data_IF_160660454292
#
_entry.id   IF_160660454292
#
_cell.length_a   1.000
_cell.length_b   1.000
_cell.length_c   1.000
_cell.angle_alpha   90.00
_cell.angle_beta   90.00
_cell.angle_gamma   90.00
#
_symmetry.space_group_name_H-M   'P 1'
#
loop_
_entity.id
_entity.type
_entity.pdbx_description
1 polymer ?
#
# COMPACT_ATOMS: atom_id res chain seq x y z
N UNK A 1 22.91 -9.96 87.70
CA UNK A 1 21.67 -10.50 86.93
C UNK A 1 21.63 -10.29 85.36
N UNK A 2 22.58 -10.01 84.32
CA UNK A 2 22.59 -9.70 82.81
C UNK A 2 21.52 -10.33 82.26
N UNK A 3 20.31 -10.14 81.41
CA UNK A 3 18.95 -10.65 80.48
C UNK A 3 19.60 -10.73 79.55
N UNK A 4 20.41 -11.49 78.54
CA UNK A 4 20.43 -10.49 77.35
C UNK A 4 19.32 -10.99 76.35
N UNK A 5 18.24 -10.62 75.76
CA UNK A 5 17.43 -10.73 75.13
C UNK A 5 17.68 -10.74 73.58
N UNK A 6 17.58 -11.98 72.96
CA UNK A 6 17.92 -12.30 71.80
C UNK A 6 16.72 -12.29 70.97
N UNK A 7 16.15 -10.91 69.80
CA UNK A 7 15.39 -10.82 68.92
C UNK A 7 16.17 -11.42 67.66
N UNK A 8 14.73 -12.82 67.04
CA UNK A 8 15.19 -13.22 65.61
C UNK A 8 15.30 -12.67 64.79
N UNK A 9 15.98 -12.40 63.90
CA UNK A 9 15.55 -11.80 62.52
C UNK A 9 15.49 -12.54 61.95
N UNK A 10 13.66 -12.05 61.23
CA UNK A 10 12.82 -12.25 60.39
C UNK A 10 13.20 -12.09 58.58
N UNK A 11 14.38 -13.02 58.37
CA UNK A 11 14.69 -12.79 56.62
C UNK A 11 13.39 -12.89 55.93
N UNK A 12 12.78 -11.55 55.75
CA UNK A 12 11.97 -11.85 54.26
C UNK A 12 12.43 -11.81 53.19
N UNK A 13 12.19 -12.99 52.75
CA UNK A 13 12.84 -13.69 51.38
C UNK A 13 11.68 -12.83 50.12
N UNK A 14 12.22 -11.90 49.53
CA UNK A 14 11.44 -10.94 48.21
C UNK A 14 11.31 -12.28 47.64
N UNK A 15 10.47 -12.72 47.23
CA UNK A 15 9.91 -13.67 45.85
C UNK A 15 9.98 -12.77 44.81
N UNK A 16 10.88 -12.16 43.97
CA UNK A 16 10.58 -11.66 42.47
C UNK A 16 10.35 -12.48 41.46
N UNK A 17 9.12 -12.53 41.64
CA UNK A 17 7.89 -13.15 40.48
C UNK A 17 8.48 -12.31 38.89
N UNK A 18 9.54 -13.05 38.66
CA UNK A 18 9.88 -12.54 37.20
C UNK A 18 8.34 -13.03 36.07
N UNK A 19 7.58 -12.47 35.19
CA UNK A 19 6.16 -12.51 34.90
C UNK A 19 7.20 -12.34 33.18
N UNK A 20 7.66 -13.54 32.65
CA UNK A 20 7.53 -13.60 31.18
C UNK A 20 6.79 -12.62 30.46
N UNK A 21 7.58 -11.63 30.11
CA UNK A 21 6.78 -10.68 29.18
C UNK A 21 6.35 -10.92 27.79
N UNK A 22 5.76 -11.55 27.30
CA UNK A 22 5.22 -12.61 26.47
C UNK A 22 4.72 -11.48 25.38
N UNK A 23 5.98 -10.77 24.42
CA UNK A 23 5.74 -9.96 23.59
C UNK A 23 5.07 -10.48 22.47
N UNK A 24 3.54 -10.50 22.62
CA UNK A 24 2.17 -10.68 21.17
C UNK A 24 3.26 -10.15 20.26
N UNK A 25 4.39 -10.60 19.26
CA UNK A 25 4.36 -10.19 17.87
C UNK A 25 2.86 -10.18 16.77
N UNK A 26 2.59 -9.03 16.29
CA UNK A 26 1.86 -8.59 15.51
C UNK A 26 1.62 -9.87 14.11
N UNK A 27 0.58 -10.72 13.87
CA UNK A 27 0.42 -11.19 12.74
C UNK A 27 0.49 -10.21 11.31
N UNK A 28 0.61 -10.83 10.47
CA UNK A 28 0.94 -10.05 8.98
C UNK A 28 -0.58 -9.33 8.63
N UNK A 29 -1.49 -9.86 8.96
CA UNK A 29 -2.98 -9.60 8.87
C UNK A 29 -3.00 -8.20 9.15
N UNK A 30 -2.55 -8.58 10.74
CA UNK A 30 -2.88 -7.35 11.63
C UNK A 30 -2.32 -6.07 11.28
N UNK A 31 -1.08 -6.55 10.69
CA UNK A 31 0.42 -5.44 10.27
C UNK A 31 -1.01 -4.24 8.95
N UNK A 32 -1.21 -5.38 7.75
CA UNK A 32 -1.90 -4.79 7.31
C UNK A 32 -2.87 -4.33 6.97
N UNK A 33 -3.89 -4.77 8.52
CA UNK A 33 -4.87 -4.36 8.81
C UNK A 33 -4.87 -2.41 9.16
N UNK A 34 -3.85 -2.35 10.15
CA UNK A 34 -3.33 -1.26 10.37
C UNK A 34 -2.70 -0.22 9.60
N UNK A 35 -2.00 -0.40 8.00
CA UNK A 35 -1.54 0.06 6.92
C UNK A 35 -2.94 0.42 6.15
N UNK A 36 -3.88 -0.20 6.34
CA UNK A 36 -5.12 -0.06 5.98
C UNK A 36 -6.31 1.16 6.30
N UNK A 37 -6.06 0.84 7.78
CA UNK A 37 -6.95 1.75 8.74
C UNK A 37 -6.27 3.05 9.23
N UNK A 38 -5.17 3.58 8.21
CA UNK A 38 -4.05 4.38 8.68
C UNK A 38 -5.09 5.15 8.48
N UNK A 39 -4.72 6.80 9.43
CA UNK A 39 -5.67 7.86 8.50
C UNK A 39 -5.01 8.67 7.73
N UNK A 40 -5.93 8.71 7.08
CA UNK A 40 -5.99 9.49 5.36
C UNK A 40 -6.77 10.98 4.76
N UNK A 41 -7.14 11.25 5.66
CA UNK A 41 -7.40 12.69 5.72
C UNK A 41 -9.24 12.40 5.46
N UNK A 42 -10.02 13.42 5.83
CA UNK A 42 -11.27 13.02 5.75
C UNK A 42 -11.85 13.82 4.24
N UNK A 43 -11.05 14.65 3.87
CA UNK A 43 -10.91 15.20 2.56
C UNK A 43 -9.59 15.59 2.11
N UNK A 44 -8.94 15.79 0.79
CA UNK A 44 -7.57 15.73 0.29
C UNK A 44 -7.34 16.50 -0.88
N UNK A 45 -6.99 17.39 -1.44
CA UNK A 45 -6.79 18.18 -2.50
C UNK A 45 -5.52 17.92 -2.46
N UNK A 46 -4.74 17.22 -4.35
CA UNK A 46 -3.05 17.36 -4.26
C UNK A 46 -3.69 17.63 -6.12
N UNK A 47 -2.21 17.90 -6.08
CA UNK A 47 -1.62 18.39 -7.51
C UNK A 47 -0.09 17.44 -7.42
N UNK A 48 -0.08 16.85 -8.75
CA UNK A 48 1.09 16.16 -9.12
C UNK A 48 1.02 16.01 -10.33
N UNK A 49 2.08 15.65 -10.68
CA UNK A 49 2.88 15.31 -12.10
C UNK A 49 3.06 13.58 -12.15
N UNK A 50 2.47 12.85 -12.95
CA UNK A 50 2.79 11.68 -13.77
C UNK A 50 3.66 11.89 -14.40
N UNK A 51 5.28 11.52 -14.56
CA UNK A 51 6.15 11.31 -15.29
C UNK A 51 6.34 9.90 -16.10
N UNK A 52 5.67 9.96 -17.69
CA UNK A 52 6.13 8.47 -18.45
C UNK A 52 7.30 8.37 -18.57
N UNK A 53 8.66 7.75 -18.02
CA UNK A 53 9.66 7.29 -18.80
C UNK A 53 10.17 5.89 -19.97
N UNK A 54 10.19 6.20 -21.24
CA UNK A 54 10.16 5.44 -21.96
C UNK A 54 11.64 4.42 -22.19
N UNK A 55 11.69 3.35 -22.90
CA UNK A 55 13.32 2.75 -23.17
C UNK A 55 14.15 3.15 -23.19
N UNK A 56 14.00 4.56 -24.19
CA UNK A 56 14.95 5.65 -24.86
C UNK A 56 14.83 6.52 -23.25
N UNK A 57 14.32 6.94 -22.34
CA UNK A 57 14.68 7.55 -21.62
C UNK A 57 14.02 8.57 -21.69
N UNK A 58 13.44 8.94 -22.61
CA UNK A 58 11.87 9.87 -23.07
C UNK A 58 10.83 10.42 -22.19
N UNK A 59 11.00 11.49 -21.68
CA UNK A 59 9.50 11.61 -20.29
C UNK A 59 8.43 12.58 -21.49
N UNK A 60 7.83 12.26 -21.16
CA UNK A 60 6.22 12.94 -20.92
C UNK A 60 5.68 12.93 -19.84
N UNK A 61 5.24 14.27 -19.66
CA UNK A 61 4.78 14.84 -18.34
C UNK A 61 3.28 15.09 -18.17
N UNK A 62 2.55 15.05 -17.10
CA UNK A 62 0.95 15.31 -17.33
C UNK A 62 0.90 15.69 -15.99
N UNK A 63 0.11 16.82 -16.03
CA UNK A 63 0.02 17.31 -14.49
C UNK A 63 -1.95 17.30 -14.27
N UNK A 64 -1.62 16.84 -13.22
CA UNK A 64 -2.98 16.28 -12.60
C UNK A 64 -3.37 17.13 -11.07
N UNK A 65 -4.56 17.21 -10.99
CA UNK A 65 -5.32 17.58 -10.05
C UNK A 65 -6.55 16.45 -9.36
N UNK A 66 -6.08 16.08 -7.91
CA UNK A 66 -7.27 15.42 -7.56
C UNK A 66 -7.45 15.70 -6.10
N UNK A 67 -8.83 15.01 -6.13
CA UNK A 67 -9.33 15.49 -4.80
C UNK A 67 -10.05 13.71 -4.00
N UNK A 68 -9.96 13.61 -2.78
CA UNK A 68 -10.32 12.44 -2.28
C UNK A 68 -11.48 13.14 -1.00
N UNK A 69 -12.68 12.35 -0.99
CA UNK A 69 -13.48 12.27 0.25
C UNK A 69 -13.60 11.41 0.83
N UNK A 70 -13.68 11.12 1.89
CA UNK A 70 -14.29 9.97 2.92
C UNK A 70 -15.93 10.59 3.33
N UNK A 71 -17.06 9.30 2.61
CA UNK A 71 -17.90 9.41 3.34
C UNK A 71 -18.78 8.21 4.00
N UNK A 72 -19.15 8.20 4.36
CA UNK A 72 -20.13 7.50 5.21
C UNK A 72 -19.87 5.82 4.31
N UNK A 73 -20.43 6.05 3.69
CA UNK A 73 -19.85 4.61 2.55
C UNK A 73 -18.82 3.97 2.21
N UNK A 74 -17.94 4.97 1.96
CA UNK A 74 -16.41 4.69 1.72
C UNK A 74 -15.90 6.26 1.20
N UNK A 75 -15.06 5.55 0.58
CA UNK A 75 -13.76 6.63 -0.03
C UNK A 75 -14.20 7.16 -1.94
N UNK A 76 -14.42 8.52 -1.90
CA UNK A 76 -14.75 9.02 -3.21
C UNK A 76 -13.48 10.19 -3.75
N UNK A 77 -12.63 9.44 -4.81
CA UNK A 77 -11.74 9.83 -5.54
C UNK A 77 -11.77 10.58 -6.90
N UNK A 78 -11.58 11.69 -7.23
CA UNK A 78 -11.57 11.96 -8.38
C UNK A 78 -10.03 13.01 -9.20
N UNK A 79 -9.55 12.42 -9.89
CA UNK A 79 -8.58 13.10 -10.46
C UNK A 79 -9.09 14.06 -12.02
N UNK A 80 -8.17 15.10 -12.21
CA UNK A 80 -8.69 15.54 -13.57
C UNK A 80 -7.10 15.83 -14.19
N UNK A 81 -7.09 15.78 -15.41
CA UNK A 81 -5.82 15.89 -16.11
C UNK A 81 -5.48 17.29 -16.55
N UNK A 82 -4.88 18.42 -16.19
CA UNK A 82 -4.86 19.78 -16.39
C UNK A 82 -3.90 20.06 -17.97
N UNK A 83 -2.74 18.68 -18.44
CA UNK A 83 -1.91 19.19 -19.30
C UNK A 83 -1.65 17.91 -19.68
N UNK A 84 -0.67 17.55 -21.05
CA UNK A 84 -0.97 18.43 -21.81
C UNK A 84 -2.18 18.54 -22.37
N UNK A 85 -2.05 18.96 -23.69
CA UNK A 85 -3.35 19.07 -24.21
C UNK A 85 -4.12 17.99 -25.06
N UNK A 86 -3.37 17.05 -25.49
CA UNK A 86 -3.74 15.55 -25.44
C UNK A 86 -4.18 14.92 -24.51
N UNK A 87 -3.91 15.19 -23.52
CA UNK A 87 -5.15 14.22 -22.19
C UNK A 87 -6.05 15.76 -21.53
N UNK A 88 -5.80 16.81 -21.63
CA UNK A 88 -6.17 17.72 -20.57
C UNK A 88 -7.69 17.82 -20.83
N UNK A 89 -8.40 17.63 -19.52
CA UNK A 89 -9.80 17.57 -19.18
C UNK A 89 -10.01 15.93 -19.25
N UNK A 90 -9.83 14.97 -19.29
CA UNK A 90 -9.87 13.57 -19.13
C UNK A 90 -9.84 13.62 -17.49
N UNK A 91 -10.96 12.77 -17.29
CA UNK A 91 -11.09 12.48 -15.86
C UNK A 91 -11.27 10.94 -15.36
N UNK A 92 -10.68 10.86 -14.29
CA UNK A 92 -10.58 9.60 -13.32
C UNK A 92 -11.20 9.59 -12.08
N UNK A 93 -12.97 8.94 -12.00
CA UNK A 93 -13.70 9.04 -10.43
C UNK A 93 -13.48 7.70 -10.17
N UNK A 94 -13.56 7.69 -8.89
CA UNK A 94 -13.54 5.95 -8.06
C UNK A 94 -14.54 6.04 -6.86
N UNK A 95 -14.87 4.89 -6.63
CA UNK A 95 -15.92 5.00 -5.48
C UNK A 95 -15.12 3.46 -5.06
N UNK A 96 -14.48 3.44 -3.74
CA UNK A 96 -14.04 2.45 -2.96
C UNK A 96 -15.37 2.27 -1.73
N UNK A 97 -15.40 1.08 -1.87
CA UNK A 97 -17.03 1.01 -0.58
C UNK A 97 -16.40 0.11 0.22
N UNK A 98 -17.06 0.92 1.81
CA UNK A 98 -16.88 0.12 2.96
C UNK A 98 -17.27 -1.25 2.99
N UNK A 99 -18.20 -1.21 1.98
CA UNK A 99 -19.24 -2.74 2.23
C UNK A 99 -18.32 -3.63 1.12
N UNK A 100 -17.64 -4.43 1.80
CA UNK A 100 -17.36 -5.69 0.99
C UNK A 100 -17.76 -6.65 -0.07
N UNK A 101 -19.04 -6.33 0.40
CA UNK A 101 -19.78 -7.21 -0.76
C UNK A 101 -20.05 -6.33 -2.45
N UNK A 102 -19.98 -5.11 -2.17
CA UNK A 102 -19.66 -4.54 -2.99
C UNK A 102 -18.35 -4.61 -4.06
N UNK A 103 -18.56 -4.45 -5.10
CA UNK A 103 -17.07 -3.89 -5.87
C UNK A 103 -16.88 -2.41 -6.11
N UNK A 104 -16.28 -1.81 -6.19
CA UNK A 104 -15.72 -0.58 -6.38
C UNK A 104 -16.05 0.00 -7.73
N UNK A 105 -16.43 0.51 -7.84
CA UNK A 105 -17.08 1.55 -8.82
C UNK A 105 -15.74 2.29 -9.40
N UNK A 106 -15.43 2.52 -11.23
CA UNK A 106 -14.85 3.47 -11.30
C UNK A 106 -14.63 3.76 -13.04
N UNK A 107 -14.81 5.33 -13.19
CA UNK A 107 -14.89 5.41 -14.29
C UNK A 107 -13.72 6.39 -14.96
N UNK A 108 -13.63 6.70 -16.49
CA UNK A 108 -12.37 7.31 -17.24
C UNK A 108 -13.46 8.13 -18.36
N UNK A 109 -13.45 9.28 -18.16
CA UNK A 109 -14.12 10.19 -19.06
C UNK A 109 -13.13 10.63 -20.36
N UNK A 110 -13.40 10.70 -21.04
CA UNK A 110 -12.26 11.08 -22.74
C UNK A 110 -12.97 11.92 -23.38
N UNK A 111 -12.49 13.61 -22.81
CA UNK A 111 -13.34 14.19 -23.93
C UNK A 111 -12.98 14.45 -25.07
N UNK A 112 -12.00 13.65 -25.73
CA UNK A 112 -12.07 13.72 -27.38
C UNK A 112 -13.01 12.89 -27.91
N UNK A 113 -13.61 12.17 -27.31
CA UNK A 113 -14.50 11.40 -27.15
C UNK A 113 -16.27 11.54 -26.70
N UNK A 114 -15.76 12.45 -26.03
CA UNK A 114 -17.09 12.77 -25.23
C UNK A 114 -18.17 11.65 -24.66
N UNK A 115 -17.06 10.39 -24.43
CA UNK A 115 -17.29 9.42 -23.96
C UNK A 115 -16.64 9.18 -22.15
N UNK A 116 -17.70 8.73 -21.60
CA UNK A 116 -17.73 8.10 -20.24
C UNK A 116 -17.31 6.40 -20.25
N UNK A 117 -16.28 5.78 -19.76
CA UNK A 117 -16.14 4.38 -19.72
C UNK A 117 -16.09 3.97 -18.17
N UNK A 118 -16.76 2.81 -17.98
CA UNK A 118 -16.72 2.19 -16.68
C UNK A 118 -15.39 1.83 -16.61
N UNK A 119 -14.78 1.40 -15.40
CA UNK A 119 -13.36 0.90 -15.69
C UNK A 119 -13.81 -0.47 -14.85
N UNK A 120 -13.73 -1.92 -14.96
CA UNK A 120 -14.75 -2.95 -14.50
C UNK A 120 -13.80 -4.40 -14.64
N UNK A 121 -13.86 -5.09 -13.61
CA UNK A 121 -13.47 -6.33 -13.75
C UNK A 121 -11.76 -6.36 -14.17
N UNK A 122 -11.68 -7.06 -15.23
CA UNK A 122 -10.55 -7.22 -15.67
C UNK A 122 -9.49 -6.00 -16.50
N UNK A 123 -10.66 -4.94 -16.77
CA UNK A 123 -10.08 -3.76 -16.79
C UNK A 123 -9.35 -3.24 -16.27
N UNK A 124 -9.50 -3.28 -15.05
CA UNK A 124 -8.82 -2.47 -13.76
C UNK A 124 -7.40 -2.88 -13.52
N UNK A 125 -7.08 -4.25 -14.30
CA UNK A 125 -5.37 -4.49 -14.55
C UNK A 125 -4.70 -4.01 -15.89
N UNK A 126 -5.55 -3.24 -16.69
CA UNK A 126 -4.70 -2.63 -17.77
C UNK A 126 -3.81 -0.90 -17.12
N UNK A 127 -3.07 -0.60 -17.83
CA UNK A 127 -1.92 0.28 -17.87
C UNK A 127 -3.14 1.70 -17.40
N UNK A 128 -3.08 2.53 -16.33
CA UNK A 128 -3.54 3.51 -16.18
C UNK A 128 -2.71 4.76 -17.03
N UNK A 129 -3.55 5.12 -18.30
CA UNK A 129 -3.08 6.16 -19.33
C UNK A 129 -1.60 5.82 -20.10
N UNK A 130 -1.48 5.08 -19.95
CA UNK A 130 -0.41 4.36 -20.67
C UNK A 130 0.90 4.16 -19.45
N UNK A 131 0.85 3.96 -18.49
CA UNK A 131 1.86 4.24 -17.00
C UNK A 131 2.22 2.99 -16.89
N UNK A 132 2.90 2.48 -15.92
CA UNK A 132 3.18 1.13 -15.47
C UNK A 132 2.57 0.97 -14.20
N UNK A 133 1.22 1.70 -14.03
CA UNK A 133 0.53 1.32 -13.17
C UNK A 133 -0.91 1.11 -13.40
N UNK A 134 -0.98 0.35 -12.58
CA UNK A 134 -2.86 -0.46 -13.30
C UNK A 134 -4.51 0.72 -12.89
N UNK A 135 -5.22 0.53 -13.26
CA UNK A 135 -6.56 1.33 -13.01
C UNK A 135 -6.36 0.32 -11.34
N UNK A 136 -6.61 -0.67 -11.01
CA UNK A 136 -6.64 -1.51 -9.63
C UNK A 136 -5.32 -1.08 -8.78
N UNK A 137 -4.25 -0.15 -8.72
CA UNK A 137 -3.57 0.57 -8.29
C UNK A 137 -3.96 1.27 -7.64
N UNK A 138 -4.53 2.73 -7.97
CA UNK A 138 -5.44 3.52 -7.88
C UNK A 138 -6.37 3.48 -7.13
N UNK A 139 -7.16 2.54 -7.42
CA UNK A 139 -8.64 2.05 -6.38
C UNK A 139 -8.25 0.89 -5.24
N UNK A 140 -6.81 0.83 -4.76
CA UNK A 140 -6.38 0.35 -3.70
C UNK A 140 -6.43 -1.48 -3.53
N UNK A 141 -6.83 -1.60 -2.29
CA UNK A 141 -6.86 -2.79 -2.30
C UNK A 141 -7.80 -3.55 -0.97
N UNK A 142 -8.64 -4.50 -1.25
CA UNK A 142 -9.36 -5.35 -0.58
C UNK A 142 -8.46 -5.92 0.64
N UNK A 143 -8.56 -5.70 1.78
CA UNK A 143 -7.89 -6.66 2.55
C UNK A 143 -8.00 -7.70 2.75
N UNK A 144 -9.54 -8.45 2.64
CA UNK A 144 -10.32 -9.35 2.88
C UNK A 144 -9.60 -10.70 1.92
N UNK A 145 -9.32 -9.68 0.69
CA UNK A 145 -8.89 -10.54 -0.89
C UNK A 145 -7.90 -11.27 -0.78
N UNK A 146 -6.58 -11.30 0.05
CA UNK A 146 -5.69 -11.81 0.21
C UNK A 146 -5.32 -12.28 1.73
N UNK A 147 -4.27 -13.60 1.33
CA UNK A 147 -3.43 -14.52 2.55
C UNK A 147 -2.30 -13.12 2.79
N UNK A 148 -1.56 -13.35 4.37
CA UNK A 148 -0.90 -12.21 4.29
C UNK A 148 0.42 -13.49 4.98
N UNK A 149 1.37 -13.06 4.88
CA UNK A 149 2.45 -13.92 5.91
C UNK A 149 3.50 -12.98 5.49
N UNK A 150 4.24 -12.90 7.17
CA UNK A 150 5.97 -11.96 7.12
C UNK A 150 7.19 -13.16 6.98
N UNK A 151 7.46 -12.39 5.30
CA UNK A 151 8.78 -13.00 5.54
C UNK A 151 10.24 -12.70 6.05
N UNK A 152 9.70 -11.33 6.11
CA UNK A 152 10.93 -10.79 7.20
C UNK A 152 10.53 -10.28 8.20
N UNK A 153 11.04 -10.71 9.40
CA UNK A 153 10.63 -9.70 9.93
C UNK A 153 11.29 -8.40 10.08
N UNK A 154 12.73 -7.99 9.74
CA UNK A 154 13.20 -6.61 10.01
C UNK A 154 13.84 -6.41 8.70
N UNK A 155 13.81 -5.52 7.83
CA UNK A 155 14.74 -5.18 6.54
C UNK A 155 14.87 -4.02 6.44
N UNK A 156 15.99 -3.39 5.91
CA UNK A 156 15.55 -1.74 5.99
C UNK A 156 15.66 -1.21 4.83
N UNK A 157 15.46 -0.23 4.64
CA UNK A 157 14.21 0.53 3.32
C UNK A 157 14.65 2.64 3.78
N UNK A 158 15.71 2.76 3.33
CA UNK A 158 16.49 3.96 3.26
C UNK A 158 16.21 4.32 4.78
N UNK A 159 16.68 4.13 5.67
CA UNK A 159 17.28 3.84 7.31
C UNK A 159 16.13 3.70 7.91
N UNK A 160 15.04 3.12 7.60
CA UNK A 160 13.83 2.77 8.37
C UNK A 160 13.56 1.31 8.18
N UNK A 161 13.25 0.87 9.56
CA UNK A 161 13.02 -0.89 9.75
C UNK A 161 11.64 -1.15 9.10
N UNK A 162 11.74 -2.31 8.74
CA UNK A 162 10.27 -2.70 7.56
C UNK A 162 10.15 -4.13 7.72
N UNK A 163 8.64 -4.38 8.22
CA UNK A 163 8.42 -5.74 8.01
C UNK A 163 8.28 -5.52 6.55
N UNK A 164 8.86 -7.16 6.08
CA UNK A 164 8.34 -7.66 4.66
C UNK A 164 7.43 -8.35 5.00
N UNK A 165 6.07 -8.18 3.93
CA UNK A 165 4.73 -8.98 4.10
C UNK A 165 4.56 -9.37 2.49
N UNK A 166 4.24 -10.36 2.08
CA UNK A 166 3.59 -11.24 1.04
C UNK A 166 2.05 -11.22 1.19
N UNK A 167 1.73 -10.81 -0.18
CA UNK A 167 0.54 -10.95 0.03
C UNK A 167 0.18 -12.02 -1.43
N UNK A 168 -0.91 -12.75 -1.12
CA UNK A 168 -1.15 -13.76 -1.94
C UNK A 168 -2.44 -13.64 -2.03
N UNK A 169 -3.46 -13.36 -3.71
CA UNK A 169 -5.05 -13.48 -3.62
C UNK A 169 -5.50 -14.49 -3.31
N UNK A 170 -7.03 -14.84 -2.67
CA UNK A 170 -7.71 -15.60 -2.56
C UNK A 170 -8.07 -16.47 -3.97
N UNK A 171 -8.59 -15.57 -4.92
CA UNK A 171 -9.36 -16.04 -5.70
C UNK A 171 -8.64 -15.76 -7.09
N UNK A 172 -9.08 -16.27 -7.91
CA UNK A 172 -8.84 -16.07 -9.78
C UNK A 172 -9.56 -14.69 -10.30
N UNK A 173 -10.48 -13.99 -9.38
CA UNK A 173 -11.08 -13.38 -10.20
C UNK A 173 -10.29 -11.71 -9.45
N UNK A 174 -9.92 -11.98 -8.03
CA UNK A 174 -9.06 -10.79 -7.51
C UNK A 174 -7.71 -10.53 -8.64
N UNK A 175 -6.81 -11.95 -9.33
CA UNK A 175 -5.49 -12.31 -10.09
C UNK A 175 -6.55 -11.32 -11.63
N UNK A 176 -7.40 -11.92 -11.50
CA UNK A 176 -7.89 -10.89 -13.06
C UNK A 176 -8.39 -9.48 -12.72
N UNK A 177 -8.70 -8.92 -11.79
CA UNK A 177 -8.89 -7.86 -11.76
C UNK A 177 -7.50 -6.98 -11.70
N UNK A 178 -7.08 -7.37 -10.64
CA UNK A 178 -5.48 -6.76 -10.01
C UNK A 178 -4.30 -7.03 -11.18
N UNK A 179 -4.63 -8.42 -11.94
CA UNK A 179 -3.36 -8.83 -12.85
C UNK A 179 -1.84 -9.31 -11.87
N UNK A 180 -2.01 -9.25 -10.92
CA UNK A 180 -1.05 -9.84 -9.81
C UNK A 180 -1.26 -10.90 -9.52
N UNK A 181 -0.18 -12.35 -8.86
CA UNK A 181 -0.01 -13.43 -8.76
C UNK A 181 0.56 -13.64 -7.33
N UNK A 182 1.59 -11.89 -7.07
CA UNK A 182 2.06 -12.15 -5.43
C UNK A 182 2.29 -10.57 -5.53
N UNK A 183 2.54 -10.51 -4.06
CA UNK A 183 3.08 -8.91 -3.88
C UNK A 183 4.21 -9.11 -2.89
N UNK A 184 4.77 -8.30 -2.65
CA UNK A 184 5.83 -8.52 -1.64
C UNK A 184 6.15 -6.91 -1.28
N UNK A 185 5.69 -6.75 0.34
CA UNK A 185 5.39 -5.20 0.49
C UNK A 185 6.32 -5.32 1.68
N UNK A 186 7.58 -3.44 1.53
CA UNK A 186 7.73 -3.46 2.98
C UNK A 186 7.14 -2.47 3.37
N UNK A 187 6.40 -2.94 4.86
CA UNK A 187 5.98 -1.63 5.43
C UNK A 187 7.11 -1.34 6.63
N UNK A 188 7.15 0.06 6.65
CA UNK A 188 7.55 0.65 7.97
C UNK A 188 6.94 0.39 9.29
N UNK A 189 7.79 -0.17 9.86
CA UNK A 189 7.64 -0.14 11.20
C UNK A 189 6.58 0.87 12.39
N UNK A 190 7.31 1.83 12.52
CA UNK A 190 7.01 3.47 13.13
C UNK A 190 6.00 3.83 12.52
N UNK A 191 5.53 3.83 11.33
CA UNK A 191 4.16 4.88 10.84
C UNK A 191 3.48 3.39 10.00
N UNK A 192 3.31 2.33 9.75
CA UNK A 192 2.71 1.57 9.18
C UNK A 192 2.14 2.13 7.64
N UNK A 193 3.71 2.54 6.70
CA UNK A 193 3.33 3.06 5.82
C UNK A 193 4.30 2.33 4.81
N UNK A 194 3.54 1.78 3.21
CA UNK A 194 4.26 0.58 2.58
C UNK A 194 5.73 1.88 1.76
N UNK A 195 6.46 1.43 2.06
CA UNK A 195 7.93 2.06 0.94
C UNK A 195 7.95 1.70 -0.46
N UNK A 196 8.70 0.30 -0.42
CA UNK A 196 8.60 -0.74 -1.16
C UNK A 196 7.56 -1.49 -1.67
N UNK A 197 7.62 -2.16 -3.11
CA UNK A 197 7.06 -3.38 -3.20
C UNK A 197 7.64 -4.04 -4.65
N UNK A 198 7.56 -5.70 -4.99
CA UNK A 198 7.80 -6.35 -5.75
C UNK A 198 6.52 -6.94 -6.31
N UNK A 199 6.15 -7.20 -7.29
CA UNK A 199 4.96 -7.48 -7.63
C UNK A 199 4.91 -8.35 -8.85
N UNK A 200 4.70 -9.64 -8.69
CA UNK A 200 4.81 -10.54 -9.47
C UNK A 200 3.57 -10.53 -10.60
N UNK A 201 3.50 -10.08 -12.16
CA UNK A 201 2.58 -10.36 -12.83
C UNK A 201 1.98 -11.53 -13.41
N UNK A 202 0.45 -11.49 -13.59
CA UNK A 202 0.17 -12.97 -14.04
C UNK A 202 0.45 -13.14 -15.61
N UNK A 203 0.54 -12.03 -16.63
CA UNK A 203 1.25 -12.17 -18.01
C UNK A 203 3.05 -12.61 -17.63
N UNK A 204 2.98 -13.65 -18.15
CA UNK A 204 4.91 -14.12 -18.09
C UNK A 204 5.60 -13.62 -17.03
N UNK A 205 6.57 -13.45 -17.35
CA UNK A 205 7.90 -13.42 -17.34
C UNK A 205 8.38 -11.58 -16.42
N UNK A 206 6.99 -11.15 -16.14
CA UNK A 206 7.33 -9.87 -15.82
C UNK A 206 7.24 -9.61 -13.86
N UNK A 207 7.96 -8.42 -13.66
CA UNK A 207 7.57 -8.22 -11.95
C UNK A 207 7.58 -6.49 -12.23
N UNK A 208 6.68 -6.12 -11.61
CA UNK A 208 6.49 -4.57 -11.64
C UNK A 208 7.26 -4.26 -10.03
N UNK A 209 8.06 -2.89 -9.83
CA UNK A 209 9.00 -2.55 -8.58
C UNK A 209 8.39 -1.39 -8.83
N UNK A 210 7.43 -1.45 -7.63
CA UNK A 210 6.82 -0.07 -7.00
C UNK A 210 8.15 0.36 -5.62
N UNK A 211 8.18 1.97 -5.17
CA UNK A 211 8.84 2.67 -4.39
C UNK A 211 8.45 3.72 -3.85
N UNK A 212 7.90 4.24 -3.11
CA UNK A 212 7.11 5.36 -2.43
C UNK A 212 8.64 5.79 -1.50
N UNK A 213 8.76 7.34 -1.68
CA UNK A 213 9.72 7.91 -0.99
C UNK A 213 9.35 9.81 -0.72
N UNK A 214 10.38 10.55 0.10
CA UNK A 214 10.09 11.68 0.73
C UNK A 214 8.47 11.87 1.36
N UNK A 215 8.74 10.49 1.88
CA UNK A 215 7.36 10.41 3.21
C UNK A 215 7.67 11.47 3.98
N UNK A 216 6.31 12.68 4.04
CA UNK A 216 6.30 13.49 5.40
C UNK A 216 4.86 13.77 5.98
N UNK A 217 4.36 13.89 6.59
CA UNK A 217 3.72 14.60 7.92
C UNK A 217 3.10 15.75 7.13
N UNK A 218 1.82 15.80 6.53
CA UNK A 218 1.27 17.15 6.25
C UNK A 218 -0.08 17.01 6.69
N UNK A 219 -0.56 18.15 7.54
CA UNK A 219 -2.11 18.05 8.23
C UNK A 219 -2.54 16.88 9.15
N UNK A 220 -1.38 16.31 9.65
CA UNK A 220 -1.59 14.75 10.39
C UNK A 220 -1.60 13.58 9.27
N UNK A 221 -1.60 14.10 8.16
CA UNK A 221 -1.70 12.49 7.15
C UNK A 221 -0.16 12.45 7.00
N UNK A 222 0.41 10.96 7.23
CA UNK A 222 1.70 10.46 5.93
C UNK A 222 1.23 10.66 4.81
N UNK A 223 2.32 11.25 4.05
CA UNK A 223 2.16 11.08 2.44
C UNK A 223 3.76 10.81 1.85
N UNK A 224 3.83 9.56 0.68
CA UNK A 224 4.89 9.73 -0.18
C UNK A 224 4.58 11.12 -1.04
N UNK A 225 5.81 11.90 -1.29
CA UNK A 225 5.65 12.99 -2.23
C UNK A 225 6.30 12.45 -3.34
N UNK A 226 7.06 11.39 -3.92
CA UNK A 226 7.67 10.46 -4.71
C UNK A 226 6.76 9.09 -4.77
N UNK A 227 6.21 8.97 -5.94
CA UNK A 227 5.90 7.08 -6.23
C UNK A 227 6.44 6.91 -7.66
N UNK A 228 6.96 5.62 -7.52
CA UNK A 228 7.31 5.20 -8.83
C UNK A 228 7.26 3.75 -9.26
N UNK A 229 6.62 3.71 -10.33
CA UNK A 229 6.28 1.62 -10.64
C UNK A 229 7.09 1.93 -11.77
N UNK A 230 7.74 0.13 -11.88
CA UNK A 230 8.52 0.12 -13.02
C UNK A 230 8.25 -1.33 -13.50
N UNK A 231 8.02 -1.89 -14.51
CA UNK A 231 7.59 -3.04 -15.16
C UNK A 231 9.12 -3.38 -15.70
N UNK A 232 9.45 -4.80 -15.07
CA UNK A 232 10.91 -5.46 -15.92
C UNK A 232 10.56 -6.73 -16.35
N UNK A 233 11.80 -7.07 -16.78
CA UNK A 233 11.76 -8.92 -16.94
C UNK A 233 12.31 -9.58 -15.58
N UNK A 234 11.79 -10.54 -15.40
CA UNK A 234 12.10 -11.48 -13.99
C UNK A 234 13.76 -12.15 -14.64
N UNK A 235 14.37 -12.01 -13.81
CA UNK A 235 15.22 -12.50 -14.10
C UNK A 235 15.61 -13.89 -13.76
N UNK A 236 16.40 -15.27 -14.65
CA UNK A 236 16.39 -16.17 -14.17
C UNK A 236 16.80 -16.25 -12.82
N UNK A 237 17.75 -15.94 -12.13
CA UNK A 237 18.16 -16.16 -10.72
C UNK A 237 17.80 -16.02 -9.91
N UNK A 238 16.24 -14.89 -10.31
CA UNK A 238 15.13 -14.63 -8.56
C UNK A 238 14.58 -16.02 -8.24
N UNK A 239 14.36 -17.19 -8.67
CA UNK A 239 13.62 -18.31 -8.52
C UNK A 239 14.23 -18.89 -7.23
N UNK A 240 15.28 -18.35 -6.34
CA UNK A 240 15.90 -18.91 -4.88
C UNK A 240 15.37 -18.20 -4.17
N UNK A 241 14.82 -17.44 -4.04
CA UNK A 241 15.02 -16.21 -3.00
C UNK A 241 13.61 -15.53 -2.75
N UNK A 242 12.13 -16.26 -2.81
CA UNK A 242 10.65 -15.63 -2.80
C UNK A 242 10.44 -16.76 -1.91
#
# INVERSE_FOLDING_TARGET
>A
MNFNMIFPKYFLFFLVLLFPNVSVSMTAYEIMKKVDQRYTGETTEQTSTLVLIDKKNRKRERKLKGFTKEVSTGTKSISFFLSPSDVKNTSYLSYNWDDPSKDNDSWLYLPSLQKTNRISGGDRSNSFMGSDFTYADLDGVEIEDYTYKIVKDSDEVDGSDCWVIEATPKSKDVIKETGYLKTLTWIRKDIFFGVKGRILVKKGKKVKLWSAKDIKKIDGVWVAKTQQMTTTKKKKREHSSI
#
